data_IF_498781306962
#
_entry.id   IF_498781306962
#
_cell.length_a   1.000
_cell.length_b   1.000
_cell.length_c   1.000
_cell.angle_alpha   90.00
_cell.angle_beta   90.00
_cell.angle_gamma   90.00
#
_symmetry.space_group_name_H-M   'P 1'
#
loop_
_entity.id
_entity.type
_entity.pdbx_description
1 polymer ?
#
# COMPACT_ATOMS: atom_id res chain seq x y z
N UNK A 1 26.70 -39.79 -63.03
CA UNK A 1 27.58 -40.52 -62.18
C UNK A 1 27.11 -42.03 -62.43
N UNK A 2 27.65 -42.98 -63.17
CA UNK A 2 27.21 -44.85 -62.99
C UNK A 2 28.81 -45.24 -62.51
N UNK A 3 28.66 -45.56 -61.57
CA UNK A 3 29.88 -46.71 -60.96
C UNK A 3 28.90 -48.38 -61.49
N UNK A 4 30.08 -49.11 -62.28
CA UNK A 4 30.39 -50.29 -62.90
C UNK A 4 30.81 -50.76 -61.94
N UNK A 5 30.67 -52.06 -61.21
CA UNK A 5 31.26 -52.71 -60.18
C UNK A 5 31.72 -54.14 -61.34
N UNK A 6 32.91 -54.40 -61.32
CA UNK A 6 33.36 -55.56 -62.22
C UNK A 6 34.21 -56.51 -61.41
N UNK A 7 33.23 -58.03 -60.71
CA UNK A 7 34.03 -58.83 -60.11
C UNK A 7 34.13 -59.75 -61.18
N UNK A 8 35.73 -60.41 -60.92
CA UNK A 8 36.40 -61.63 -61.80
C UNK A 8 36.92 -62.64 -60.74
N UNK A 9 36.35 -63.70 -60.60
CA UNK A 9 36.27 -64.68 -59.93
C UNK A 9 36.51 -65.71 -61.11
N UNK A 10 37.03 -67.17 -60.65
CA UNK A 10 38.09 -67.77 -61.45
C UNK A 10 37.27 -69.20 -62.41
N UNK A 11 36.21 -68.81 -62.26
CA UNK A 11 34.87 -69.42 -63.08
C UNK A 11 33.52 -68.70 -63.23
N UNK A 12 33.66 -67.52 -62.83
CA UNK A 12 32.48 -66.58 -63.26
C UNK A 12 33.22 -64.75 -63.26
N UNK A 13 32.35 -64.42 -64.49
CA UNK A 13 32.45 -62.62 -64.76
C UNK A 13 30.86 -61.82 -64.64
N UNK A 14 30.72 -61.32 -63.46
CA UNK A 14 29.34 -60.37 -63.13
C UNK A 14 30.16 -58.81 -63.19
N UNK A 15 29.33 -57.88 -63.88
CA UNK A 15 28.96 -56.77 -64.39
C UNK A 15 28.20 -56.16 -64.36
N UNK A 16 27.99 -55.39 -63.38
CA UNK A 16 26.74 -54.80 -63.06
C UNK A 16 27.04 -53.07 -62.78
N UNK A 17 26.12 -52.48 -63.85
CA UNK A 17 26.09 -50.94 -63.48
C UNK A 17 24.76 -50.09 -62.77
N UNK A 18 25.36 -49.21 -61.59
CA UNK A 18 24.53 -49.29 -60.57
C UNK A 18 24.04 -47.46 -61.23
N UNK A 19 22.58 -47.75 -61.77
CA UNK A 19 22.05 -46.13 -61.95
C UNK A 19 21.78 -45.37 -60.34
N UNK A 20 21.46 -43.98 -60.93
CA UNK A 20 20.76 -42.91 -59.68
C UNK A 20 19.66 -44.09 -58.56
N UNK A 21 18.78 -44.57 -59.40
CA UNK A 21 17.94 -45.57 -58.96
C UNK A 21 17.83 -46.60 -58.00
N UNK A 22 19.20 -47.35 -58.33
CA UNK A 22 20.12 -48.55 -57.34
C UNK A 22 20.58 -48.16 -56.31
N UNK A 23 21.16 -46.73 -56.66
CA UNK A 23 21.74 -45.87 -55.26
C UNK A 23 20.60 -45.79 -54.71
N UNK A 24 19.76 -44.99 -54.47
CA UNK A 24 18.13 -45.02 -53.91
C UNK A 24 17.98 -46.37 -52.93
N UNK A 25 17.80 -47.51 -53.93
CA UNK A 25 17.17 -48.68 -52.73
C UNK A 25 18.14 -49.29 -52.45
N UNK A 26 19.38 -49.34 -52.56
CA UNK A 26 20.73 -49.71 -51.09
C UNK A 26 20.53 -48.73 -50.26
N UNK A 27 20.35 -47.50 -50.21
CA UNK A 27 19.98 -46.43 -49.50
C UNK A 27 18.82 -47.16 -48.65
N UNK A 28 17.51 -47.16 -48.91
CA UNK A 28 16.88 -47.81 -48.52
C UNK A 28 16.85 -48.68 -47.71
N UNK A 29 17.56 -50.19 -48.59
CA UNK A 29 17.39 -50.97 -47.84
C UNK A 29 18.64 -51.07 -46.78
N UNK A 30 19.69 -50.44 -46.46
CA UNK A 30 20.34 -50.27 -45.44
C UNK A 30 19.71 -49.53 -44.39
N UNK A 31 18.41 -48.51 -44.27
CA UNK A 31 18.16 -48.05 -44.04
C UNK A 31 16.81 -48.49 -42.24
N UNK A 32 16.27 -49.70 -43.67
CA UNK A 32 15.37 -50.84 -43.01
C UNK A 32 16.51 -52.08 -42.42
N UNK A 33 17.34 -52.29 -42.65
CA UNK A 33 18.03 -53.01 -42.09
C UNK A 33 18.76 -52.26 -40.61
N UNK A 34 19.03 -51.26 -40.67
CA UNK A 34 19.60 -50.21 -39.33
C UNK A 34 18.34 -50.68 -38.39
N UNK A 35 17.42 -50.17 -38.84
CA UNK A 35 16.42 -49.91 -38.20
C UNK A 35 15.96 -51.36 -37.17
N UNK A 36 15.88 -51.99 -38.21
CA UNK A 36 15.50 -53.88 -37.58
C UNK A 36 16.79 -54.30 -36.85
N UNK A 37 18.09 -54.13 -36.76
CA UNK A 37 19.27 -54.34 -35.88
C UNK A 37 18.56 -53.41 -34.66
N UNK A 38 18.84 -52.00 -34.85
CA UNK A 38 18.19 -51.46 -33.24
C UNK A 38 17.21 -51.73 -32.77
N UNK A 39 16.33 -52.08 -33.05
CA UNK A 39 14.91 -52.82 -32.81
C UNK A 39 15.09 -54.35 -32.08
N UNK A 40 16.21 -55.01 -32.94
CA UNK A 40 16.54 -56.14 -31.97
C UNK A 40 17.61 -56.01 -30.80
N UNK A 41 18.06 -55.02 -30.80
CA UNK A 41 18.61 -55.07 -30.04
C UNK A 41 18.84 -54.30 -28.94
N UNK A 42 17.49 -53.16 -28.90
CA UNK A 42 16.49 -52.79 -27.91
C UNK A 42 15.67 -53.70 -27.38
N UNK A 43 15.09 -55.13 -28.27
CA UNK A 43 14.07 -56.27 -27.77
C UNK A 43 14.84 -57.03 -27.15
N UNK A 44 15.74 -57.26 -27.27
CA UNK A 44 16.99 -58.27 -27.02
C UNK A 44 17.43 -58.61 -25.25
N UNK A 45 16.37 -57.77 -24.65
CA UNK A 45 16.57 -57.29 -22.60
C UNK A 45 15.58 -58.07 -22.27
N UNK A 46 14.76 -58.77 -22.71
CA UNK A 46 14.10 -60.26 -21.57
C UNK A 46 15.04 -61.19 -21.65
N UNK A 47 15.25 -61.47 -20.85
CA UNK A 47 15.74 -63.18 -20.56
C UNK A 47 14.91 -64.25 -20.53
N UNK A 48 14.49 -65.43 -20.95
CA UNK A 48 13.60 -66.01 -20.57
C UNK A 48 14.18 -67.25 -19.42
N UNK A 49 12.95 -66.94 -18.46
CA UNK A 49 13.18 -67.79 -17.60
C UNK A 49 12.08 -69.31 -17.86
N UNK A 50 13.20 -70.61 -17.81
CA UNK A 50 12.43 -71.43 -17.72
C UNK A 50 11.60 -71.41 -16.86
N UNK A 51 10.06 -71.79 -17.29
CA UNK A 51 9.05 -72.57 -16.33
C UNK A 51 8.93 -73.77 -15.86
N UNK A 52 9.46 -73.96 -14.34
CA UNK A 52 8.62 -75.00 -13.62
C UNK A 52 8.68 -74.96 -11.92
N UNK A 53 7.92 -73.59 -11.48
CA UNK A 53 7.53 -74.08 -10.10
C UNK A 53 5.93 -73.34 -9.60
N UNK A 54 5.06 -74.09 -9.41
CA UNK A 54 3.62 -73.34 -8.87
C UNK A 54 3.55 -72.68 -7.69
N UNK A 55 2.64 -71.53 -7.29
CA UNK A 55 2.83 -70.94 -6.16
C UNK A 55 3.76 -70.16 -5.77
N UNK A 56 3.46 -68.52 -6.74
CA UNK A 56 3.21 -67.81 -5.41
C UNK A 56 2.84 -66.39 -6.83
N UNK A 57 1.13 -66.07 -7.13
CA UNK A 57 0.91 -64.96 -7.63
C UNK A 57 -0.04 -64.71 -6.80
N UNK A 58 0.45 -63.78 -5.99
CA UNK A 58 -0.76 -62.55 -5.10
C UNK A 58 0.22 -61.33 -4.27
N UNK A 59 1.51 -61.93 -4.22
CA UNK A 59 2.55 -60.83 -4.34
C UNK A 59 2.91 -59.20 -5.17
N UNK A 60 2.58 -59.99 -6.57
CA UNK A 60 3.57 -59.04 -7.63
C UNK A 60 1.94 -57.60 -7.86
N UNK A 61 1.02 -58.20 -7.68
CA UNK A 61 0.19 -57.29 -8.24
C UNK A 61 -0.21 -55.90 -6.88
N UNK A 62 -0.07 -56.91 -5.71
CA UNK A 62 -0.32 -56.46 -4.68
C UNK A 62 1.02 -55.32 -4.60
N UNK A 63 2.33 -55.58 -4.98
CA UNK A 63 2.96 -54.97 -4.72
C UNK A 63 3.52 -53.38 -5.64
N UNK A 64 2.75 -53.77 -7.13
CA UNK A 64 2.97 -52.37 -7.93
C UNK A 64 1.41 -51.69 -7.49
N UNK A 65 0.36 -51.80 -7.17
CA UNK A 65 -0.68 -51.37 -6.28
C UNK A 65 -0.57 -50.78 -5.28
N UNK A 66 0.51 -51.09 -4.28
CA UNK A 66 0.96 -50.84 -3.15
C UNK A 66 1.86 -49.38 -3.47
N UNK A 67 3.20 -49.59 -4.35
CA UNK A 67 3.73 -48.69 -4.24
C UNK A 67 2.65 -47.44 -5.29
N UNK A 68 2.17 -47.62 -6.44
CA UNK A 68 1.16 -46.79 -6.96
C UNK A 68 0.35 -46.29 -5.59
N UNK A 69 -0.57 -46.82 -5.12
CA UNK A 69 -1.08 -45.94 -3.69
C UNK A 69 -0.19 -45.01 -3.20
N UNK A 70 1.03 -45.75 -2.10
CA UNK A 70 1.80 -44.54 -1.66
C UNK A 70 2.14 -43.46 -2.67
N UNK A 71 2.87 -43.59 -3.85
CA UNK A 71 2.73 -42.50 -4.77
C UNK A 71 1.72 -41.66 -4.34
N UNK A 72 0.67 -42.01 -4.68
CA UNK A 72 -0.80 -41.13 -5.00
C UNK A 72 -0.72 -40.39 -3.66
N UNK A 73 -0.55 -41.66 -2.60
CA UNK A 73 -0.25 -40.78 -0.80
C UNK A 73 0.58 -40.03 -0.51
N UNK A 74 1.57 -40.20 -0.84
CA UNK A 74 2.81 -39.14 -1.05
C UNK A 74 2.71 -37.52 -1.54
N UNK A 75 2.30 -37.77 -2.77
CA UNK A 75 1.58 -36.28 -3.31
C UNK A 75 0.72 -35.89 -2.78
N UNK A 76 -0.58 -36.45 -2.27
CA UNK A 76 -1.51 -35.78 -1.79
C UNK A 76 -1.18 -34.94 -0.34
N UNK A 77 -0.39 -35.93 0.57
CA UNK A 77 0.30 -34.88 1.58
C UNK A 77 1.49 -33.47 0.81
N UNK A 78 1.95 -34.12 -0.18
CA UNK A 78 2.74 -33.01 -0.77
C UNK A 78 1.69 -31.56 -0.96
N UNK A 79 0.48 -32.02 -1.58
CA UNK A 79 -0.50 -30.60 -2.09
C UNK A 79 -1.11 -30.52 -1.01
N UNK A 80 -1.17 -31.02 0.59
CA UNK A 80 -1.78 -30.23 1.82
C UNK A 80 -0.94 -29.36 2.19
N UNK A 81 0.26 -29.87 2.34
CA UNK A 81 1.83 -29.21 2.58
C UNK A 81 1.65 -28.09 1.98
N UNK A 82 1.97 -27.84 0.73
CA UNK A 82 1.71 -26.76 -0.37
C UNK A 82 0.60 -25.60 -0.41
N UNK A 83 -0.70 -25.90 0.51
CA UNK A 83 -1.68 -25.50 0.46
C UNK A 83 -1.79 -24.78 1.76
N UNK A 84 -0.82 -25.78 2.98
CA UNK A 84 -0.73 -25.32 4.18
C UNK A 84 0.19 -24.17 3.89
N UNK A 85 1.41 -23.86 3.26
CA UNK A 85 1.98 -22.81 3.03
C UNK A 85 1.75 -22.01 2.53
N UNK A 86 0.89 -21.92 1.22
CA UNK A 86 -0.08 -20.75 0.83
C UNK A 86 -1.33 -19.85 1.85
N UNK A 87 -1.59 -20.81 2.72
CA UNK A 87 -2.35 -20.31 3.79
C UNK A 87 -1.75 -19.47 5.00
N UNK A 88 -0.57 -20.19 5.75
CA UNK A 88 0.26 -19.26 5.99
C UNK A 88 0.80 -18.20 5.66
N UNK A 89 1.44 -18.06 4.26
CA UNK A 89 1.85 -16.59 4.04
C UNK A 89 0.77 -15.91 3.83
N UNK A 90 -0.68 -16.24 3.42
CA UNK A 90 -1.71 -15.30 3.24
C UNK A 90 -1.99 -14.77 4.78
N UNK A 91 -1.91 -15.21 5.59
CA UNK A 91 -1.92 -14.97 7.39
C UNK A 91 -0.88 -13.99 7.56
N UNK A 92 0.61 -14.47 6.90
CA UNK A 92 1.77 -13.84 7.44
C UNK A 92 1.21 -12.24 6.59
N UNK A 93 0.74 -12.67 5.60
CA UNK A 93 0.20 -11.08 4.93
C UNK A 93 -0.41 -10.33 5.46
N UNK A 94 -1.56 -10.27 6.03
CA UNK A 94 -2.50 -9.88 6.47
C UNK A 94 -2.22 -9.67 7.81
N UNK A 95 -1.45 -10.13 9.02
CA UNK A 95 -0.49 -9.56 10.48
C UNK A 95 0.28 -8.36 9.77
N UNK A 96 0.88 -8.72 8.60
CA UNK A 96 2.01 -7.17 8.11
C UNK A 96 0.85 -6.34 8.21
N UNK A 97 0.08 -6.21 7.21
CA UNK A 97 -0.90 -5.18 7.06
C UNK A 97 -1.68 -4.63 8.18
N UNK A 98 -1.74 -5.55 9.27
CA UNK A 98 -2.14 -5.12 10.26
C UNK A 98 -1.84 -4.45 10.99
N UNK A 99 -0.57 -4.89 11.24
CA UNK A 99 0.50 -4.06 12.04
C UNK A 99 1.09 -2.72 11.24
N UNK A 100 0.83 -2.44 9.89
CA UNK A 100 1.10 -1.61 9.34
C UNK A 100 -0.21 -0.41 9.86
N UNK A 101 -1.35 -0.48 9.34
CA UNK A 101 -2.55 -0.02 9.47
C UNK A 101 -2.38 0.60 10.99
N UNK A 102 -2.21 -0.70 12.19
CA UNK A 102 -2.35 -0.13 13.61
C UNK A 102 -1.15 1.27 14.01
N UNK A 103 0.19 0.84 12.98
CA UNK A 103 1.11 1.90 13.24
C UNK A 103 0.71 3.28 13.32
N UNK A 104 0.31 3.22 11.60
CA UNK A 104 -0.26 4.82 11.08
C UNK A 104 -1.38 5.07 12.45
N UNK A 105 -2.20 4.56 12.64
CA UNK A 105 -3.57 4.92 13.36
C UNK A 105 -2.71 5.40 15.12
N UNK A 106 -1.63 5.13 15.28
CA UNK A 106 -1.12 5.26 16.46
C UNK A 106 -0.54 6.78 16.23
N UNK A 107 0.12 6.40 15.54
CA UNK A 107 1.25 7.88 15.04
C UNK A 107 -0.13 8.90 15.15
N UNK A 108 -0.84 8.71 13.95
CA UNK A 108 -2.10 9.69 13.92
C UNK A 108 -2.41 10.31 15.39
N UNK A 109 -2.57 9.10 16.23
CA UNK A 109 -3.17 9.97 17.61
C UNK A 109 -2.31 10.08 19.08
N UNK A 110 -0.82 10.18 18.16
CA UNK A 110 0.24 10.43 19.30
C UNK A 110 0.32 9.43 20.34
N UNK A 111 0.19 8.23 20.47
CA UNK A 111 1.11 7.65 21.36
C UNK A 111 2.26 7.07 20.73
N UNK A 112 2.64 6.85 22.26
CA UNK A 112 4.13 6.48 21.89
C UNK A 112 4.53 5.09 21.58
N UNK A 113 5.22 4.99 20.53
CA UNK A 113 5.84 3.42 20.41
C UNK A 113 5.97 2.57 21.43
N UNK A 114 6.78 2.83 22.70
CA UNK A 114 6.51 2.10 23.66
C UNK A 114 5.61 1.43 24.59
N UNK A 115 4.93 2.15 24.24
CA UNK A 115 3.16 1.70 24.75
C UNK A 115 2.21 0.82 23.82
N UNK A 116 2.64 1.11 22.87
CA UNK A 116 2.20 0.08 21.40
C UNK A 116 3.25 -0.20 20.13
N UNK A 117 3.70 -1.31 20.39
CA UNK A 117 4.68 -2.01 19.74
C UNK A 117 4.29 -2.83 18.77
N UNK A 118 4.12 -3.12 17.60
CA UNK A 118 3.58 -4.41 16.54
C UNK A 118 4.84 -5.29 16.15
N UNK A 119 5.90 -4.72 16.64
CA UNK A 119 6.81 -5.62 16.22
C UNK A 119 7.11 -6.70 17.69
N UNK A 120 6.74 -6.33 18.76
CA UNK A 120 6.80 -6.86 19.87
C UNK A 120 5.86 -8.16 20.10
N UNK A 121 5.82 -9.13 20.45
CA UNK A 121 4.70 -10.24 20.52
C UNK A 121 4.15 -9.82 22.10
N UNK A 122 3.08 -9.94 22.00
CA UNK A 122 2.08 -9.72 23.09
C UNK A 122 2.64 -10.31 24.54
N UNK A 123 2.59 -10.38 25.27
CA UNK A 123 3.03 -11.35 27.04
C UNK A 123 1.79 -12.24 26.70
N UNK A 124 1.90 -13.54 26.61
CA UNK A 124 0.94 -14.60 26.17
C UNK A 124 1.40 -15.67 27.30
N UNK A 125 0.48 -14.60 28.48
CA UNK A 125 -0.13 -15.84 29.31
C UNK A 125 -1.27 -16.92 29.20
N UNK A 126 -0.94 -18.11 29.84
CA UNK A 126 -2.26 -18.94 29.91
C UNK A 126 -1.41 -20.56 30.87
N UNK A 127 -2.36 -21.20 30.96
CA UNK A 127 -2.51 -22.29 31.47
C UNK A 127 -1.16 -23.12 30.32
N UNK A 128 -0.40 -23.66 31.05
CA UNK A 128 0.18 -25.15 29.87
C UNK A 128 -0.78 -26.00 29.36
N UNK A 129 -1.36 -25.54 28.02
CA UNK A 129 -2.22 -27.25 27.19
C UNK A 129 -1.25 -28.27 27.58
N UNK A 130 -1.78 -29.46 27.94
CA UNK A 130 -0.74 -30.44 28.06
C UNK A 130 -0.75 -30.96 26.38
N UNK A 131 0.32 -31.16 25.66
CA UNK A 131 0.40 -31.56 24.52
C UNK A 131 -0.34 -32.48 23.93
N UNK A 132 -1.02 -32.96 24.93
CA UNK A 132 -1.86 -34.51 24.24
C UNK A 132 -3.35 -33.83 23.28
N UNK A 133 -3.65 -32.79 23.55
CA UNK A 133 -4.90 -32.41 23.40
C UNK A 133 -4.65 -31.87 21.73
N UNK A 134 -2.97 -31.34 21.09
CA UNK A 134 -3.24 -31.16 19.79
C UNK A 134 -2.81 -31.79 18.40
N UNK A 135 -2.80 -33.14 19.21
CA UNK A 135 -2.80 -34.20 18.30
C UNK A 135 -3.56 -34.79 17.30
N UNK A 136 -4.92 -34.49 17.41
CA UNK A 136 -6.51 -35.11 16.89
C UNK A 136 -6.78 -34.43 15.94
N UNK A 137 -6.36 -33.16 15.73
CA UNK A 137 -7.22 -32.33 14.81
C UNK A 137 -7.15 -33.11 13.24
N UNK A 138 -7.83 -33.15 12.29
CA UNK A 138 -7.73 -33.67 11.04
C UNK A 138 -7.51 -32.32 10.57
N UNK A 139 -6.60 -32.79 8.88
CA UNK A 139 -6.06 -31.64 8.65
C UNK A 139 -7.24 -30.93 7.90
N UNK A 140 -8.25 -31.42 7.40
CA UNK A 140 -9.50 -30.54 7.19
C UNK A 140 -10.14 -29.97 8.09
N UNK A 141 -10.04 -29.89 9.77
CA UNK A 141 -10.60 -29.16 10.87
C UNK A 141 -9.36 -28.00 10.86
N UNK A 142 -8.04 -28.27 10.50
CA UNK A 142 -7.57 -27.49 10.59
C UNK A 142 -7.44 -26.39 9.50
N UNK A 143 -7.71 -26.64 8.23
CA UNK A 143 -7.73 -25.90 7.27
C UNK A 143 -9.24 -24.86 7.38
N UNK A 144 -10.14 -25.54 8.01
CA UNK A 144 -11.47 -24.79 9.08
C UNK A 144 -11.35 -23.79 9.31
N UNK A 145 -10.42 -24.24 10.42
CA UNK A 145 -10.06 -22.97 11.32
C UNK A 145 -9.26 -21.91 10.90
N UNK A 146 -8.35 -22.38 9.68
CA UNK A 146 -7.30 -21.29 9.06
C UNK A 146 -8.23 -20.43 8.70
N UNK A 147 -9.14 -20.48 7.86
CA UNK A 147 -10.18 -19.86 7.24
C UNK A 147 -11.15 -19.26 7.86
N UNK A 148 -11.47 -19.97 8.84
CA UNK A 148 -12.27 -19.18 9.90
C UNK A 148 -11.55 -17.52 10.72
N UNK A 149 -10.29 -17.99 10.85
CA UNK A 149 -9.34 -16.74 11.51
C UNK A 149 -8.73 -15.71 10.05
N UNK A 150 -8.55 -16.48 8.60
CA UNK A 150 -8.63 -15.49 7.90
C UNK A 150 -9.59 -14.54 7.77
N UNK A 151 -10.86 -14.81 7.61
CA UNK A 151 -12.33 -14.37 7.61
C UNK A 151 -12.22 -13.44 9.11
N UNK A 152 -11.62 -13.65 10.09
CA UNK A 152 -12.09 -12.78 10.97
C UNK A 152 -10.88 -11.17 10.88
N UNK A 153 -9.43 -12.00 10.34
CA UNK A 153 -8.91 -11.04 10.17
C UNK A 153 -9.11 -10.32 9.25
N UNK A 154 -9.58 -10.72 8.18
CA UNK A 154 -10.22 -10.14 7.18
C UNK A 154 -10.82 -8.86 7.59
N UNK A 155 -11.86 -9.38 8.42
CA UNK A 155 -13.37 -8.38 9.11
C UNK A 155 -12.04 -6.96 10.05
N UNK A 156 -11.41 -7.87 10.40
CA UNK A 156 -10.74 -6.43 11.26
C UNK A 156 -9.90 -5.94 10.60
N UNK A 157 -9.30 -6.11 9.63
CA UNK A 157 -8.86 -5.37 8.41
C UNK A 157 -9.36 -4.02 7.88
N UNK A 158 -10.61 -4.78 7.59
CA UNK A 158 -11.80 -3.83 7.00
C UNK A 158 -12.19 -2.57 8.32
N UNK A 159 -12.29 -3.50 9.49
CA UNK A 159 -13.02 -2.69 10.39
C UNK A 159 -11.36 -1.24 10.78
N UNK A 160 -10.40 -2.06 10.89
CA UNK A 160 -9.60 -0.56 10.80
C UNK A 160 -8.91 0.25 9.79
N UNK A 161 -9.24 0.17 8.73
CA UNK A 161 -9.51 0.43 7.82
C UNK A 161 -10.35 1.73 7.32
N UNK A 162 -11.73 1.41 8.50
CA UNK A 162 -12.66 2.08 8.70
C UNK A 162 -12.24 3.64 9.36
N UNK A 163 -12.18 2.84 10.16
CA UNK A 163 -11.37 3.54 11.74
C UNK A 163 -10.39 4.78 11.08
N UNK A 164 -9.21 4.44 10.13
CA UNK A 164 -8.47 5.40 9.86
C UNK A 164 -8.86 6.22 8.81
N UNK A 165 -9.82 6.07 7.85
CA UNK A 165 -10.86 6.48 7.41
C UNK A 165 -11.43 7.63 8.19
N UNK A 166 -12.54 7.36 8.74
CA UNK A 166 -13.44 8.42 9.97
C UNK A 166 -12.12 9.52 10.86
N UNK A 167 -10.98 8.50 11.23
CA UNK A 167 -9.70 9.55 12.16
C UNK A 167 -9.39 10.64 10.96
N UNK A 168 -8.62 10.67 10.09
CA UNK A 168 -8.21 11.11 9.14
C UNK A 168 -9.44 12.47 8.45
N UNK A 169 -10.65 11.93 8.29
CA UNK A 169 -11.98 12.69 7.57
C UNK A 169 -12.05 13.51 9.06
N UNK A 170 -12.00 13.10 10.28
CA UNK A 170 -12.35 13.66 11.43
C UNK A 170 -10.92 15.14 11.73
N UNK A 171 -9.53 14.37 11.65
CA UNK A 171 -8.74 15.37 11.46
C UNK A 171 -8.39 16.55 10.76
N UNK A 172 -9.03 16.47 9.43
CA UNK A 172 -9.34 17.34 7.95
C UNK A 172 -10.25 18.38 8.23
N UNK A 173 -11.53 17.82 9.24
CA UNK A 173 -12.57 18.80 9.47
C UNK A 173 -11.97 19.57 10.47
N UNK A 174 -11.16 19.51 11.86
CA UNK A 174 -11.24 19.70 13.05
C UNK A 174 -10.35 20.87 12.26
N UNK A 175 -9.28 20.56 11.84
CA UNK A 175 -7.74 21.08 11.35
C UNK A 175 -8.52 21.99 10.22
N UNK A 176 -9.25 22.33 9.55
CA UNK A 176 -9.99 23.45 8.60
C UNK A 176 -10.81 24.00 8.99
N UNK A 177 -11.68 23.73 10.79
CA UNK A 177 -12.37 24.89 11.13
C UNK A 177 -12.03 25.44 11.66
N UNK A 178 -12.46 26.77 11.00
CA UNK A 178 -12.38 28.43 11.38
C UNK A 178 -12.51 28.28 12.70
N UNK A 179 -11.67 28.52 14.03
CA UNK A 179 -11.68 28.86 15.27
C UNK A 179 -10.80 29.60 15.93
N UNK A 180 -10.63 30.20 16.66
CA UNK A 180 -9.59 31.15 17.64
C UNK A 180 -9.02 32.24 17.33
N UNK A 181 -8.20 33.24 18.06
CA UNK A 181 -7.61 34.36 17.92
C UNK A 181 -6.61 34.21 16.81
N UNK A 182 -6.08 35.35 15.86
CA UNK A 182 -5.00 34.99 15.02
C UNK A 182 -4.00 35.54 16.10
N UNK A 183 -3.78 35.64 17.07
CA UNK A 183 -2.55 35.88 17.95
C UNK A 183 -2.70 35.39 19.38
N UNK A 184 -1.43 34.94 20.06
CA UNK A 184 -1.29 34.20 21.23
C UNK A 184 -1.49 35.72 22.36
N UNK A 185 -0.57 36.52 21.92
CA UNK A 185 -0.74 37.61 23.27
C UNK A 185 -1.78 38.54 22.40
N UNK A 186 -2.22 39.73 23.02
CA UNK A 186 -3.08 40.98 23.03
C UNK A 186 -4.49 41.20 22.84
N UNK A 187 -4.98 42.09 22.69
CA UNK A 187 -6.43 42.21 22.72
C UNK A 187 -7.11 42.72 21.39
N UNK A 188 -8.41 42.51 21.58
CA UNK A 188 -9.52 43.04 20.64
C UNK A 188 -9.43 44.58 20.43
N UNK A 189 -8.71 45.13 19.56
CA UNK A 189 -8.78 46.55 19.44
C UNK A 189 -9.82 47.34 18.75
N UNK A 190 -10.47 46.77 17.62
CA UNK A 190 -11.49 47.28 16.79
C UNK A 190 -12.70 46.18 16.33
N UNK A 191 -13.64 46.15 16.19
CA UNK A 191 -14.90 45.15 15.75
C UNK A 191 -14.94 45.85 14.11
N UNK A 192 -15.98 44.08 13.30
CA UNK A 192 -15.84 44.94 12.23
C UNK A 192 -17.20 45.98 12.36
N UNK A 193 -17.44 46.64 11.11
CA UNK A 193 -18.96 47.11 10.71
C UNK A 193 -18.24 48.68 10.75
N UNK A 194 -19.52 49.04 10.76
CA UNK A 194 -19.38 51.01 10.43
C UNK A 194 -18.77 51.51 11.75
N UNK A 195 -17.46 52.49 11.40
CA UNK A 195 -16.66 52.98 12.44
C UNK A 195 -16.11 54.45 11.61
N UNK A 196 -15.63 55.30 13.01
CA UNK A 196 -15.23 56.43 12.66
C UNK A 196 -13.71 55.94 11.93
N UNK A 197 -13.28 56.71 10.62
CA UNK A 197 -11.77 56.52 10.32
C UNK A 197 -11.02 57.10 10.78
N UNK A 198 -9.62 56.12 11.72
CA UNK A 198 -9.07 56.75 12.26
C UNK A 198 -7.80 57.92 11.77
N UNK A 199 -7.80 58.19 10.16
CA UNK A 199 -6.94 58.94 9.96
C UNK A 199 -8.10 60.52 9.09
N UNK A 200 -9.53 60.24 8.99
CA UNK A 200 -9.37 61.21 8.48
C UNK A 200 -11.22 61.34 8.83
N UNK A 201 -11.47 60.63 10.21
CA UNK A 201 -13.02 60.79 10.75
C UNK A 201 -14.13 60.82 10.70
N UNK A 202 -14.38 60.97 9.15
CA UNK A 202 -15.19 59.73 8.32
C UNK A 202 -15.61 58.62 8.71
N UNK A 203 -16.76 58.59 8.69
CA UNK A 203 -17.61 57.34 8.36
C UNK A 203 -16.95 56.16 7.73
N UNK A 204 -16.35 55.12 7.78
CA UNK A 204 -15.56 54.07 7.18
C UNK A 204 -16.11 52.49 7.70
N UNK A 205 -16.27 51.51 6.87
CA UNK A 205 -16.75 50.32 6.68
C UNK A 205 -15.60 49.71 7.06
N UNK A 206 -15.03 49.16 8.44
CA UNK A 206 -13.99 48.01 8.82
C UNK A 206 -14.43 46.69 8.28
N UNK A 207 -14.22 45.89 7.70
CA UNK A 207 -13.99 45.10 6.37
C UNK A 207 -13.63 43.25 7.33
N UNK A 208 -12.91 43.68 8.72
CA UNK A 208 -12.65 42.22 9.64
C UNK A 208 -12.60 43.28 10.78
N UNK A 209 -11.82 42.35 11.73
CA UNK A 209 -11.59 43.02 13.18
C UNK A 209 -9.78 43.00 13.69
N UNK A 210 -9.60 44.07 14.59
CA UNK A 210 -8.12 44.26 14.93
C UNK A 210 -7.52 43.49 16.20
N UNK A 211 -6.50 43.27 16.47
CA UNK A 211 -5.98 42.30 17.18
C UNK A 211 -4.74 43.60 17.66
N UNK A 212 -4.79 44.60 18.58
CA UNK A 212 -3.66 45.01 19.62
C UNK A 212 -2.52 43.96 19.95
N UNK A 213 -1.58 44.16 19.53
CA UNK A 213 -0.37 43.63 20.63
C UNK A 213 0.67 44.12 20.45
N UNK A 214 2.20 43.38 21.13
CA UNK A 214 3.64 44.23 20.69
C UNK A 214 3.99 43.61 19.13
N UNK A 215 4.59 45.31 18.72
CA UNK A 215 5.70 44.35 17.37
C UNK A 215 6.14 42.99 17.62
N UNK A 216 6.59 43.03 16.42
CA UNK A 216 7.26 41.24 16.19
C UNK A 216 6.51 39.94 17.27
N UNK A 217 5.18 40.14 17.86
CA UNK A 217 4.16 39.77 18.30
C UNK A 217 3.97 38.03 17.15
N UNK A 218 3.54 37.06 17.47
CA UNK A 218 3.44 36.20 16.46
C UNK A 218 1.88 35.86 16.25
N UNK A 219 1.68 35.96 15.19
CA UNK A 219 0.26 35.98 13.97
C UNK A 219 0.40 34.52 13.79
N UNK A 220 -0.55 33.55 14.31
CA UNK A 220 -1.53 32.12 13.56
C UNK A 220 -2.12 32.06 12.99
N UNK A 221 -2.31 31.15 11.90
CA UNK A 221 -3.16 30.46 11.31
C UNK A 221 -4.45 29.98 11.92
N UNK A 222 -5.58 30.51 12.06
CA UNK A 222 -7.07 30.36 12.62
C UNK A 222 -7.64 28.93 11.80
N UNK A 223 -7.12 28.79 10.73
CA UNK A 223 -7.77 26.88 10.36
C UNK A 223 -6.18 27.16 9.71
N UNK A 224 -6.36 25.39 9.39
CA UNK A 224 -5.83 24.73 8.17
C UNK A 224 -6.11 25.44 6.69
N UNK A 225 -4.99 25.19 6.28
CA UNK A 225 -5.27 25.69 4.38
C UNK A 225 -4.19 25.90 3.72
N UNK A 226 -4.23 26.52 2.73
CA UNK A 226 -3.18 26.71 1.57
C UNK A 226 -3.29 28.44 1.43
N UNK A 227 -1.59 28.76 1.12
CA UNK A 227 -1.52 30.54 1.04
C UNK A 227 -1.97 30.53 -0.02
N UNK A 228 -2.60 31.54 -0.28
CA UNK A 228 -3.60 31.90 -1.81
C UNK A 228 -2.56 33.59 -1.84
N UNK A 229 -2.39 34.16 -1.20
CA UNK A 229 -1.56 35.12 -1.16
C UNK A 229 -0.19 35.57 -0.13
N UNK A 230 0.54 35.94 -0.52
CA UNK A 230 1.39 36.26 0.72
C UNK A 230 2.25 37.69 0.01
N UNK A 231 2.13 39.39 0.05
CA UNK A 231 2.98 40.03 -0.57
C UNK A 231 2.48 41.06 -0.37
N UNK A 232 3.03 42.73 -0.46
CA UNK A 232 2.15 43.70 -0.52
C UNK A 232 0.59 44.03 -1.17
N UNK A 233 0.40 44.56 -0.43
CA UNK A 233 -1.38 44.50 -0.86
C UNK A 233 -1.90 46.37 -0.56
N UNK A 234 -2.17 46.98 -1.36
CA UNK A 234 -2.65 48.23 -1.10
C UNK A 234 -3.25 48.20 -0.03
N UNK A 235 -3.48 49.15 0.75
CA UNK A 235 -4.55 49.53 2.33
C UNK A 235 -4.28 48.30 3.30
N UNK A 236 -3.41 46.97 3.14
CA UNK A 236 -3.45 46.24 3.73
C UNK A 236 -1.49 45.97 4.37
N UNK A 237 -0.64 46.80 3.43
CA UNK A 237 0.69 46.85 3.71
C UNK A 237 0.75 44.78 3.64
N UNK A 238 1.72 43.99 4.36
CA UNK A 238 2.20 42.97 3.98
C UNK A 238 0.79 42.04 4.30
N UNK A 239 0.59 41.28 3.58
CA UNK A 239 -0.83 41.00 3.50
C UNK A 239 -0.23 38.96 3.32
N UNK A 240 -0.75 38.29 4.33
CA UNK A 240 -1.53 37.06 4.07
C UNK A 240 -2.62 36.43 3.77
N UNK A 241 -2.93 35.92 3.10
CA UNK A 241 -4.20 34.93 2.67
C UNK A 241 -4.46 33.93 2.53
N UNK A 242 -5.12 33.18 3.35
CA UNK A 242 -5.37 31.63 3.14
C UNK A 242 -6.45 30.89 3.14
N UNK A 243 -6.22 30.17 2.02
CA UNK A 243 -7.73 29.18 1.43
C UNK A 243 -8.08 28.04 2.23
N UNK A 244 -9.11 27.75 2.96
CA UNK A 244 -9.20 26.98 4.00
C UNK A 244 -10.51 25.82 2.92
N UNK A 245 -10.55 26.23 1.83
CA UNK A 245 -11.24 24.98 1.02
C UNK A 245 -13.23 25.51 1.55
N UNK A 246 -13.66 25.09 0.94
CA UNK A 246 -15.64 25.73 1.85
C UNK A 246 -15.94 26.78 1.14
N UNK A 247 -15.32 27.52 0.28
CA UNK A 247 -15.42 28.99 -0.39
C UNK A 247 -14.72 29.66 1.07
N UNK A 248 -14.32 29.23 2.27
CA UNK A 248 -13.68 30.06 3.49
C UNK A 248 -12.34 30.60 3.11
N UNK A 249 -11.76 31.51 3.40
CA UNK A 249 -10.42 32.35 3.21
C UNK A 249 -10.48 33.18 4.67
N UNK A 250 -8.87 33.38 4.90
CA UNK A 250 -8.76 34.20 5.95
C UNK A 250 -7.65 35.23 5.57
N UNK A 251 -7.80 36.68 5.96
CA UNK A 251 -6.79 37.40 6.07
C UNK A 251 -5.93 37.76 6.79
N UNK A 252 -4.75 38.43 7.12
CA UNK A 252 -3.84 38.90 8.05
C UNK A 252 -2.76 40.13 7.46
N UNK A 253 -3.44 40.97 7.62
CA UNK A 253 -2.51 42.32 6.99
C UNK A 253 -1.75 43.29 8.11
N UNK A 254 -1.21 44.30 8.05
CA UNK A 254 -0.39 44.90 8.77
C UNK A 254 0.90 44.40 9.28
N UNK A 255 1.23 43.11 8.67
CA UNK A 255 2.23 42.35 8.94
C UNK A 255 4.05 43.24 8.75
N UNK A 256 4.36 43.06 9.75
CA UNK A 256 5.50 43.48 9.71
C UNK A 256 6.98 42.80 8.75
N UNK A 257 6.81 41.01 8.87
CA UNK A 257 7.10 40.50 8.45
C UNK A 257 5.91 39.20 7.86
N UNK A 258 6.27 38.56 6.98
CA UNK A 258 5.89 37.41 5.90
C UNK A 258 6.48 35.75 6.63
N UNK A 259 6.06 34.87 7.21
CA UNK A 259 7.00 33.72 7.64
C UNK A 259 6.36 32.38 6.10
N UNK A 260 5.64 32.78 5.74
CA UNK A 260 5.04 31.53 4.43
C UNK A 260 4.54 32.64 2.96
N UNK A 261 4.73 31.64 2.55
CA UNK A 261 4.63 32.04 0.64
C UNK A 261 3.58 31.49 -0.28
N UNK A 262 3.18 31.95 -1.12
CA UNK A 262 2.07 31.46 -2.08
C UNK A 262 2.39 29.67 -2.08
N UNK A 263 1.37 29.39 -1.92
CA UNK A 263 1.18 27.82 -2.33
C UNK A 263 1.40 27.15 -1.18
N UNK A 264 1.84 27.69 -0.12
CA UNK A 264 2.52 26.50 1.22
C UNK A 264 1.34 26.28 2.25
N UNK A 265 0.73 24.94 2.38
CA UNK A 265 0.20 24.27 3.32
C UNK A 265 0.60 24.69 4.79
N UNK A 266 -0.33 25.50 5.49
CA UNK A 266 -0.41 25.76 6.59
C UNK A 266 -0.95 24.84 7.58
N UNK A 267 -0.74 24.58 8.87
CA UNK A 267 -1.48 24.31 10.09
C UNK A 267 -2.00 25.22 10.51
N UNK A 268 -3.35 25.11 11.71
CA UNK A 268 -4.09 25.83 12.40
C UNK A 268 -3.03 25.85 13.28
N UNK A 269 -2.99 27.15 14.23
CA UNK A 269 -2.19 27.24 14.90
C UNK A 269 -0.70 27.77 14.39
N UNK A 270 -0.30 27.26 12.99
CA UNK A 270 1.18 27.54 13.05
C UNK A 270 1.64 29.37 12.88
N UNK A 271 2.76 29.69 13.10
CA UNK A 271 3.29 30.75 12.78
C UNK A 271 3.34 31.26 11.50
N UNK A 272 2.41 32.31 11.01
CA UNK A 272 2.54 32.88 9.60
C UNK A 272 2.75 34.05 9.43
N UNK A 273 3.05 34.79 10.31
CA UNK A 273 3.66 35.96 10.20
C UNK A 273 4.02 36.68 11.49
N UNK A 274 4.86 38.05 11.34
CA UNK A 274 5.13 38.66 12.80
C UNK A 274 4.63 39.67 12.83
N UNK A 275 3.51 40.37 13.81
CA UNK A 275 2.91 41.82 13.83
C UNK A 275 3.87 42.66 14.07
N UNK A 276 2.86 43.80 12.75
CA UNK A 276 3.69 45.21 12.24
C UNK A 276 2.48 46.45 12.13
N UNK A 277 3.03 47.32 11.54
CA UNK A 277 2.40 48.07 11.08
C UNK A 277 2.33 48.60 9.48
N UNK A 278 2.47 47.73 9.16
CA UNK A 278 2.65 47.87 7.41
C UNK A 278 1.23 48.62 6.61
N UNK A 279 1.58 49.06 5.73
CA UNK A 279 0.26 49.67 4.82
C UNK A 279 -0.32 50.90 5.76
N UNK A 280 -2.02 50.77 5.81
CA UNK A 280 -2.79 52.12 6.34
C UNK A 280 -3.04 51.51 7.79
N UNK A 281 -2.01 51.59 8.75
CA UNK A 281 -2.01 51.09 10.08
C UNK A 281 -1.41 52.66 11.40
N UNK A 282 -1.98 52.62 12.09
CA UNK A 282 -1.91 53.78 12.83
C UNK A 282 -1.28 53.38 14.68
N UNK A 283 -0.50 51.75 14.33
CA UNK A 283 0.06 51.41 15.25
C UNK A 283 0.34 50.01 15.11
N UNK A 284 1.04 48.77 15.97
CA UNK A 284 1.26 47.87 16.09
C UNK A 284 -0.01 46.41 16.52
N UNK A 285 -0.92 46.21 15.21
CA UNK A 285 -1.39 44.99 15.52
C UNK A 285 -1.81 43.95 14.19
N UNK A 286 -2.70 42.96 14.02
CA UNK A 286 -3.25 42.40 12.74
C UNK A 286 -4.78 42.87 12.39
N UNK A 287 -4.72 43.39 11.61
CA UNK A 287 -5.92 43.36 10.93
C UNK A 287 -6.79 41.84 10.13
N UNK A 288 -7.74 41.14 10.88
CA UNK A 288 -8.28 40.01 10.63
C UNK A 288 -9.51 39.82 9.74
N UNK A 289 -9.49 39.39 8.54
CA UNK A 289 -10.93 39.39 8.09
C UNK A 289 -11.11 37.75 7.80
N UNK A 290 -12.67 37.28 7.35
CA UNK A 290 -12.91 36.16 7.24
C UNK A 290 -13.62 36.56 5.64
N UNK A 291 -13.69 35.85 5.26
CA UNK A 291 -14.71 35.61 3.78
C UNK A 291 -15.60 34.31 3.89
N UNK A 292 -16.17 34.25 3.24
CA UNK A 292 -16.99 33.55 2.44
C UNK A 292 -17.44 33.82 1.52
N UNK A 293 -16.93 32.88 0.29
CA UNK A 293 -17.60 33.02 -1.05
C UNK A 293 -17.06 33.92 -1.78
N UNK A 294 -15.86 34.96 -1.36
CA UNK A 294 -15.26 36.35 -1.53
C UNK A 294 -15.98 37.42 -0.81
N UNK A 295 -17.16 37.17 -0.14
CA UNK A 295 -17.95 38.33 0.88
C UNK A 295 -16.80 38.11 2.17
N UNK A 296 -16.75 39.51 2.58
CA UNK A 296 -16.17 39.27 4.26
C UNK A 296 -17.61 39.42 5.22
N UNK A 297 -17.36 38.43 5.86
CA UNK A 297 -18.27 38.43 7.11
C UNK A 297 -17.85 38.60 8.49
N UNK A 298 -18.31 39.17 9.81
CA UNK A 298 -17.89 39.20 10.76
C UNK A 298 -17.36 38.13 11.12
N UNK A 299 -15.84 38.62 11.68
CA UNK A 299 -15.29 37.75 12.50
C UNK A 299 -15.32 36.74 14.04
N UNK A 300 -16.03 37.75 14.38
CA UNK A 300 -16.38 37.81 15.97
C UNK A 300 -16.40 36.70 16.41
N UNK A 301 -17.54 35.81 15.77
CA UNK A 301 -18.26 34.18 16.02
C UNK A 301 -17.02 33.57 16.28
N UNK A 302 -16.26 33.74 15.30
CA UNK A 302 -15.27 32.07 14.71
C UNK A 302 -14.00 32.58 16.14
N UNK A 303 -13.67 34.11 16.25
CA UNK A 303 -12.87 34.05 17.22
C UNK A 303 -13.05 33.37 18.79
N UNK A 304 -14.30 33.65 19.28
CA UNK A 304 -14.84 33.06 20.36
C UNK A 304 -15.17 31.77 20.37
N UNK A 305 -14.84 31.22 19.41
CA UNK A 305 -15.56 29.23 18.66
C UNK A 305 -14.55 28.78 19.58
N UNK A 306 -14.71 27.89 20.57
CA UNK A 306 -14.12 26.65 20.95
C UNK A 306 -13.65 25.57 19.92
N UNK A 307 -12.42 25.07 18.95
CA UNK A 307 -12.67 23.77 18.53
C UNK A 307 -13.56 22.90 18.92
N UNK A 308 -14.07 21.84 18.08
CA UNK A 308 -14.99 21.03 18.25
C UNK A 308 -14.13 19.96 17.96
#
# INVERSE_FOLDING_TARGET
MSLTLLYRGKNVRFSMRLNKLHWLSIVIIFALVSGVIVHLVLSTNEQPINSSNYLVSDSTEQKTTIEAAELKSVEFKKQQLTTLTMKLAELQSHVLRLNALGGRLADNANIPQKEFDFHKLPPSGGPSATSAAISKKSFAQLLIEITQLENSLDHKENQLIMLESLTLAHHIENSRYLSGRPITKGWLSSYFGLRKDPFNGRPSMHKGIDFAGKEDGDIIATASGVVSWADDRYGYGLLIEINHGDGFKTRYGHNKQLLVNIGDVVNKGQVIARMGSTGRSTGPHVHYEILRNDKQIDPIKFVYRKAK
#
